data_IF_947931517410
#
_entry.id   IF_947931517410
#
_cell.length_a   1.000
_cell.length_b   1.000
_cell.length_c   1.000
_cell.angle_alpha   90.00
_cell.angle_beta   90.00
_cell.angle_gamma   90.00
#
_symmetry.space_group_name_H-M   'P 1'
#
loop_
_entity.id
_entity.type
_entity.pdbx_description
1 polymer ?
#
# COMPACT_ATOMS: atom_id res chain seq x y z
N UNK A 1 31.83 9.22 14.70
CA UNK A 1 33.18 10.04 15.38
C UNK A 1 33.84 9.57 16.09
N UNK A 2 34.55 8.61 16.38
CA UNK A 2 35.43 7.52 17.44
C UNK A 2 35.15 6.09 16.67
N UNK A 3 36.13 5.86 16.14
CA UNK A 3 37.68 4.79 16.57
C UNK A 3 37.32 3.58 16.66
N UNK A 4 38.06 2.50 16.46
CA UNK A 4 39.16 1.69 16.37
C UNK A 4 39.30 0.77 15.69
N UNK A 5 40.09 0.28 14.60
CA UNK A 5 41.33 0.32 14.53
C UNK A 5 42.43 -1.23 15.58
N UNK A 6 42.74 -2.55 14.73
CA UNK A 6 43.89 -2.64 15.29
C UNK A 6 44.25 -3.96 14.31
N UNK A 7 44.78 -4.26 13.69
CA UNK A 7 46.16 -4.91 13.25
C UNK A 7 46.13 -6.40 14.37
N UNK A 8 46.39 -7.80 13.95
CA UNK A 8 47.55 -8.35 14.08
C UNK A 8 48.69 -9.12 13.08
N UNK A 9 49.46 -9.16 12.46
CA UNK A 9 49.99 -9.44 11.76
C UNK A 9 50.85 -11.25 12.64
N UNK A 10 51.17 -11.89 11.91
CA UNK A 10 52.75 -12.68 11.38
C UNK A 10 53.22 -13.10 12.98
N UNK A 11 53.49 -14.52 12.20
CA UNK A 11 55.28 -14.64 12.39
C UNK A 11 55.16 -16.21 13.66
N UNK A 12 56.44 -17.04 13.01
CA UNK A 12 56.26 -18.35 13.42
C UNK A 12 56.57 -18.52 14.94
N UNK A 13 56.97 -19.71 15.46
CA UNK A 13 58.06 -20.30 16.24
C UNK A 13 58.36 -21.87 15.83
N UNK A 14 59.36 -22.25 15.17
CA UNK A 14 59.93 -23.64 14.90
C UNK A 14 60.65 -23.67 16.50
N UNK A 15 61.55 -24.82 16.56
CA UNK A 15 62.02 -25.41 17.60
C UNK A 15 61.81 -25.95 19.07
N UNK A 16 62.22 -27.16 19.50
CA UNK A 16 63.18 -28.27 18.85
C UNK A 16 63.60 -28.69 20.82
N UNK A 17 63.33 -30.19 20.91
CA UNK A 17 63.81 -30.77 22.16
C UNK A 17 63.56 -32.33 22.14
N UNK A 18 64.82 -32.63 22.55
CA UNK A 18 65.62 -34.12 21.99
C UNK A 18 64.33 -35.39 23.56
N UNK A 19 64.96 -36.49 22.79
CA UNK A 19 64.30 -37.16 23.96
C UNK A 19 64.90 -37.92 25.00
N UNK A 20 64.92 -38.52 26.35
CA UNK A 20 64.77 -40.04 26.19
C UNK A 20 63.49 -40.61 26.61
N UNK A 21 63.54 -42.54 26.81
CA UNK A 21 64.41 -43.21 26.84
C UNK A 21 63.41 -44.66 26.95
N UNK A 22 63.90 -45.57 26.32
CA UNK A 22 63.56 -46.72 26.02
C UNK A 22 62.41 -47.39 26.98
N UNK A 23 61.71 -48.64 26.47
CA UNK A 23 61.06 -50.08 27.37
C UNK A 23 60.12 -50.15 26.56
N UNK A 24 60.87 -51.54 26.01
CA UNK A 24 60.58 -52.84 25.96
C UNK A 24 58.87 -52.86 24.58
N UNK A 25 59.96 -53.19 23.46
CA UNK A 25 58.81 -54.15 22.35
C UNK A 25 58.88 -55.57 23.24
N UNK A 26 57.45 -55.87 23.75
CA UNK A 26 56.74 -56.70 24.26
C UNK A 26 55.58 -56.61 23.20
N UNK A 27 55.47 -57.11 22.24
CA UNK A 27 54.14 -57.83 21.54
C UNK A 27 53.91 -58.86 22.29
N UNK A 28 52.45 -59.21 22.98
CA UNK A 28 51.73 -59.92 22.86
C UNK A 28 50.50 -59.84 21.77
N UNK A 29 50.70 -60.72 21.33
CA UNK A 29 49.84 -61.15 20.20
C UNK A 29 48.08 -61.34 20.66
N UNK A 30 47.36 -60.52 20.56
CA UNK A 30 46.30 -60.69 20.16
C UNK A 30 45.21 -59.68 21.27
N UNK A 31 44.55 -58.79 20.00
CA UNK A 31 43.09 -58.29 19.63
C UNK A 31 42.75 -57.28 18.85
N UNK A 32 43.01 -57.89 17.33
CA UNK A 32 42.92 -57.13 16.35
C UNK A 32 41.30 -56.39 16.29
N UNK A 33 40.09 -57.51 16.61
CA UNK A 33 38.69 -56.76 16.87
C UNK A 33 38.62 -55.91 17.88
N UNK A 34 38.97 -55.08 18.56
CA UNK A 34 38.67 -54.01 19.61
C UNK A 34 38.97 -52.78 19.27
N UNK A 35 39.96 -52.59 18.39
CA UNK A 35 40.09 -51.45 18.19
C UNK A 35 39.49 -51.00 16.75
N UNK A 36 39.03 -51.96 16.27
CA UNK A 36 38.24 -51.80 14.38
C UNK A 36 36.99 -51.12 15.41
N UNK A 37 36.33 -52.11 16.14
CA UNK A 37 35.12 -51.77 16.94
C UNK A 37 34.29 -50.03 17.50
N UNK A 38 36.45 -50.04 18.13
CA UNK A 38 36.16 -48.27 18.92
C UNK A 38 35.89 -47.51 17.75
N UNK A 39 36.78 -47.87 16.58
CA UNK A 39 36.79 -46.52 15.69
C UNK A 39 35.46 -46.77 14.83
N UNK A 40 35.06 -47.83 14.60
CA UNK A 40 33.65 -47.64 14.13
C UNK A 40 32.54 -47.39 14.67
N UNK A 41 33.10 -47.37 16.09
CA UNK A 41 31.51 -46.58 17.24
C UNK A 41 32.05 -44.68 16.90
N UNK A 42 33.09 -44.47 16.81
CA UNK A 42 33.37 -43.21 16.43
C UNK A 42 32.88 -42.55 15.17
N UNK A 43 33.23 -43.50 14.27
CA UNK A 43 32.80 -42.94 13.02
C UNK A 43 31.73 -42.94 12.96
N UNK A 44 30.56 -43.84 13.40
CA UNK A 44 29.09 -43.45 13.76
C UNK A 44 28.74 -42.61 14.39
N UNK A 45 29.13 -42.11 15.66
CA UNK A 45 28.88 -40.93 16.56
C UNK A 45 29.36 -39.80 15.90
N UNK A 46 29.92 -40.02 14.79
CA UNK A 46 30.63 -38.52 14.35
C UNK A 46 29.49 -38.02 12.98
N UNK A 47 29.05 -39.53 12.31
CA UNK A 47 27.90 -39.66 11.18
C UNK A 47 26.60 -39.11 11.68
N UNK A 48 26.14 -39.62 13.56
CA UNK A 48 25.01 -39.62 13.58
C UNK A 48 25.22 -37.71 14.63
N UNK A 49 26.37 -37.24 14.86
CA UNK A 49 25.91 -35.81 15.40
C UNK A 49 25.86 -35.15 13.71
N UNK A 50 26.69 -35.54 12.34
CA UNK A 50 26.21 -34.65 11.48
C UNK A 50 25.45 -34.48 11.01
N UNK A 51 24.40 -36.38 11.07
CA UNK A 51 22.92 -35.99 10.42
C UNK A 51 22.23 -35.36 11.23
N UNK A 52 21.84 -35.05 12.25
CA UNK A 52 21.02 -34.36 13.45
C UNK A 52 21.47 -32.85 13.44
N UNK A 53 23.06 -32.73 13.18
CA UNK A 53 23.18 -31.65 12.45
C UNK A 53 22.55 -31.03 11.45
N UNK A 54 22.64 -31.56 9.98
CA UNK A 54 21.87 -31.48 8.97
C UNK A 54 20.56 -31.41 9.38
N UNK A 55 19.84 -32.24 9.75
CA UNK A 55 18.71 -31.82 10.04
C UNK A 55 17.64 -31.05 10.51
N UNK A 56 18.88 -30.46 11.58
CA UNK A 56 18.76 -29.08 12.18
C UNK A 56 18.65 -27.75 11.27
N UNK A 57 19.63 -27.81 10.65
CA UNK A 57 19.62 -27.23 9.73
C UNK A 57 18.83 -27.00 8.27
N UNK A 58 17.64 -28.34 7.91
CA UNK A 58 16.70 -28.37 7.15
C UNK A 58 15.78 -27.65 7.64
N UNK A 59 15.85 -28.12 9.20
CA UNK A 59 14.21 -27.51 9.86
C UNK A 59 14.42 -25.94 10.26
N UNK A 60 15.60 -25.35 10.10
CA UNK A 60 15.55 -23.36 10.23
C UNK A 60 15.82 -23.51 8.32
N UNK A 61 16.00 -24.26 7.64
CA UNK A 61 15.58 -23.81 6.14
C UNK A 61 14.23 -24.04 5.83
N UNK A 62 13.51 -24.65 6.51
CA UNK A 62 12.26 -25.10 6.77
C UNK A 62 10.96 -23.87 6.93
N UNK A 63 11.54 -23.61 7.89
CA UNK A 63 10.72 -22.21 8.77
C UNK A 63 11.19 -20.96 8.20
N UNK A 64 12.40 -20.98 7.90
CA UNK A 64 12.64 -19.33 7.24
C UNK A 64 12.10 -19.74 6.04
N UNK A 65 12.06 -20.46 5.17
CA UNK A 65 10.81 -20.71 3.79
C UNK A 65 9.35 -20.56 3.87
N UNK A 66 8.44 -21.53 5.06
CA UNK A 66 7.44 -20.82 5.76
C UNK A 66 7.33 -19.81 5.61
N UNK A 67 8.37 -18.63 6.59
CA UNK A 67 8.46 -17.64 6.76
C UNK A 67 8.06 -16.27 4.96
N UNK A 68 8.74 -16.94 4.33
CA UNK A 68 9.14 -16.46 2.98
C UNK A 68 7.86 -16.45 2.69
N UNK A 69 7.14 -17.65 2.42
CA UNK A 69 5.92 -17.74 1.97
C UNK A 69 4.39 -16.82 2.29
N UNK A 70 5.12 -16.49 3.76
CA UNK A 70 3.69 -15.69 4.38
C UNK A 70 3.84 -14.35 4.09
N UNK A 71 5.15 -13.98 3.72
CA UNK A 71 5.60 -12.69 3.73
C UNK A 71 5.04 -12.35 2.47
N UNK A 72 5.37 -13.56 1.15
CA UNK A 72 4.83 -13.29 0.06
C UNK A 72 3.39 -13.10 -0.27
N UNK A 73 2.71 -13.80 0.28
CA UNK A 73 1.68 -14.12 0.88
C UNK A 73 0.47 -12.61 1.46
N UNK A 74 1.50 -12.21 1.76
CA UNK A 74 1.06 -10.95 2.61
C UNK A 74 1.14 -9.78 1.63
N UNK A 75 2.60 -9.86 0.97
CA UNK A 75 2.63 -8.67 -0.25
C UNK A 75 1.80 -8.86 -1.28
N UNK A 76 1.63 -9.99 -1.69
CA UNK A 76 0.35 -10.33 -3.00
C UNK A 76 -1.15 -9.56 -2.64
N UNK A 77 -1.45 -9.79 -1.20
CA UNK A 77 -2.70 -9.53 -0.70
C UNK A 77 -2.69 -7.68 -0.58
N UNK A 78 -1.46 -7.04 -0.15
CA UNK A 78 -1.55 -5.70 -0.49
C UNK A 78 -1.40 -5.38 -1.92
N UNK A 79 -0.81 -5.65 -2.72
CA UNK A 79 -0.16 -5.77 -3.80
C UNK A 79 -2.07 -5.22 -4.36
N UNK A 80 -2.95 -6.76 -4.63
CA UNK A 80 -4.02 -6.68 -5.06
C UNK A 80 -4.84 -5.61 -4.04
N UNK A 81 -4.73 -5.22 -3.03
CA UNK A 81 -5.73 -4.57 -2.28
C UNK A 81 -5.24 -2.66 -2.72
N UNK A 82 -4.02 -2.44 -2.99
CA UNK A 82 -3.52 -1.18 -4.08
C UNK A 82 -3.96 -1.02 -5.37
N UNK A 83 -4.16 -2.31 -5.78
CA UNK A 83 -4.58 -2.12 -7.54
C UNK A 83 -6.00 -2.26 -7.25
N UNK A 84 -6.69 -2.43 -6.44
CA UNK A 84 -8.35 -2.71 -6.01
C UNK A 84 -8.48 -0.95 -5.86
N UNK A 85 -7.82 -0.43 -5.05
CA UNK A 85 -7.78 1.06 -4.59
C UNK A 85 -7.54 2.06 -5.91
N UNK A 86 -6.59 1.81 -7.06
CA UNK A 86 -6.04 2.37 -7.51
C UNK A 86 -7.16 2.51 -8.76
N UNK A 87 -8.08 1.38 -9.07
CA UNK A 87 -8.94 1.12 -10.22
C UNK A 87 -10.12 1.89 -9.71
N UNK A 88 -10.68 1.57 -8.47
CA UNK A 88 -11.81 2.48 -7.92
C UNK A 88 -11.51 4.24 -7.60
N UNK A 89 -10.06 4.50 -7.31
CA UNK A 89 -9.59 6.33 -7.48
C UNK A 89 -10.02 6.25 -9.27
N UNK A 90 -9.33 5.70 -10.47
CA UNK A 90 -9.68 5.93 -11.33
C UNK A 90 -10.87 5.88 -11.83
N UNK A 91 -11.79 5.06 -11.77
CA UNK A 91 -13.20 4.82 -12.06
C UNK A 91 -14.09 6.48 -11.40
N UNK A 92 -13.44 6.35 -9.99
CA UNK A 92 -14.34 7.58 -9.87
C UNK A 92 -13.70 9.45 -10.55
N UNK A 93 -12.41 9.16 -10.78
CA UNK A 93 -11.35 10.06 -11.38
C UNK A 93 -12.62 10.22 -12.65
N UNK A 94 -12.67 9.63 -14.16
CA UNK A 94 -13.14 9.34 -15.11
C UNK A 94 -15.01 10.03 -14.86
N UNK A 95 -15.44 9.66 -13.84
CA UNK A 95 -16.59 10.38 -13.27
C UNK A 95 -16.46 12.04 -12.87
N UNK A 96 -16.38 12.26 -12.34
CA UNK A 96 -15.29 13.82 -11.80
C UNK A 96 -15.28 14.64 -13.26
N UNK A 97 -14.89 13.91 -13.82
CA UNK A 97 -13.90 14.51 -15.11
C UNK A 97 -15.39 14.71 -16.08
N UNK A 98 -16.00 13.81 -16.25
CA UNK A 98 -17.35 13.61 -17.20
C UNK A 98 -18.26 14.86 -16.70
N UNK A 99 -18.38 14.76 -15.05
CA UNK A 99 -19.24 15.67 -14.33
C UNK A 99 -18.81 17.69 -14.84
N UNK A 100 -17.35 17.43 -13.99
CA UNK A 100 -16.94 18.84 -14.68
C UNK A 100 -17.23 19.18 -16.24
N UNK A 101 -16.53 18.05 -17.20
CA UNK A 101 -16.94 18.92 -18.22
C UNK A 101 -18.72 19.12 -18.77
N UNK A 102 -19.47 18.23 -18.53
CA UNK A 102 -20.97 18.63 -18.47
C UNK A 102 -20.94 20.11 -17.68
N UNK A 103 -20.53 20.61 -16.69
CA UNK A 103 -20.64 21.93 -16.43
C UNK A 103 -20.15 23.07 -17.42
N UNK A 104 -18.93 22.72 -18.08
CA UNK A 104 -18.37 23.54 -19.12
C UNK A 104 -19.59 23.68 -20.06
N UNK A 105 -19.49 22.50 -20.60
CA UNK A 105 -20.75 22.47 -21.83
C UNK A 105 -21.98 22.68 -21.04
N UNK A 106 -22.24 23.08 -20.08
CA UNK A 106 -23.76 23.76 -19.50
C UNK A 106 -23.72 24.99 -19.68
N UNK A 107 -22.79 25.91 -18.82
CA UNK A 107 -22.40 26.99 -19.00
C UNK A 107 -21.94 27.97 -20.62
N UNK A 108 -21.64 26.96 -21.21
CA UNK A 108 -21.14 27.57 -22.69
C UNK A 108 -22.73 27.94 -23.10
N UNK A 109 -23.48 27.03 -22.99
CA UNK A 109 -25.02 26.77 -23.51
C UNK A 109 -25.78 28.17 -23.15
N UNK A 110 -25.50 28.04 -21.70
CA UNK A 110 -26.32 29.33 -21.58
C UNK A 110 -25.82 30.50 -21.67
N UNK A 111 -24.18 31.01 -21.59
CA UNK A 111 -23.82 32.12 -22.44
C UNK A 111 -24.36 32.02 -23.99
N UNK A 112 -24.65 31.31 -24.51
CA UNK A 112 -24.67 31.92 -25.34
C UNK A 112 -26.15 32.14 -26.00
N UNK A 113 -27.04 31.16 -24.83
CA UNK A 113 -28.53 31.38 -24.96
C UNK A 113 -28.65 32.95 -24.23
N UNK A 114 -27.70 33.00 -23.32
CA UNK A 114 -28.34 34.63 -23.01
C UNK A 114 -28.10 35.67 -23.76
N UNK A 115 -26.64 35.29 -25.01
CA UNK A 115 -26.11 36.70 -25.49
C UNK A 115 -27.33 36.67 -26.51
N UNK A 116 -28.59 35.86 -26.92
CA UNK A 116 -29.35 35.59 -28.06
C UNK A 116 -30.52 36.45 -27.38
N UNK A 117 -31.22 36.82 -25.84
CA UNK A 117 -31.82 37.51 -25.71
C UNK A 117 -31.78 38.72 -25.88
N UNK A 118 -33.08 39.34 -26.70
CA UNK A 118 -33.46 40.43 -26.78
C UNK A 118 -34.21 41.05 -25.74
N UNK A 119 -35.34 40.66 -25.39
CA UNK A 119 -36.56 40.60 -24.40
C UNK A 119 -36.09 40.87 -23.04
N UNK A 120 -36.35 41.40 -22.01
CA UNK A 120 -36.16 41.14 -20.68
C UNK A 120 -36.59 39.78 -19.91
N UNK A 121 -37.95 39.78 -19.92
CA UNK A 121 -38.51 38.48 -19.80
C UNK A 121 -37.73 37.05 -20.53
N UNK A 122 -37.24 37.46 -21.36
CA UNK A 122 -36.73 36.41 -21.89
C UNK A 122 -35.38 36.07 -21.46
N UNK A 123 -34.40 36.74 -20.94
CA UNK A 123 -33.62 37.11 -19.97
C UNK A 123 -33.48 36.45 -18.40
N UNK A 124 -34.82 36.85 -18.36
CA UNK A 124 -35.21 36.21 -16.64
C UNK A 124 -35.56 34.80 -16.87
N UNK A 125 -36.08 33.91 -17.62
CA UNK A 125 -36.60 32.71 -17.96
C UNK A 125 -35.30 31.91 -18.06
N UNK A 126 -34.03 32.54 -18.66
CA UNK A 126 -33.13 31.90 -19.09
C UNK A 126 -32.20 31.79 -17.69
N UNK A 127 -31.95 32.88 -16.57
CA UNK A 127 -31.68 32.91 -15.67
C UNK A 127 -32.27 32.25 -14.51
N UNK A 128 -33.46 32.06 -14.43
CA UNK A 128 -33.83 30.94 -13.41
C UNK A 128 -33.73 29.17 -14.17
N UNK A 129 -33.80 29.19 -15.26
CA UNK A 129 -33.32 27.66 -15.93
C UNK A 129 -31.91 27.40 -15.67
N UNK A 130 -30.76 28.45 -15.81
CA UNK A 130 -29.39 28.35 -15.25
C UNK A 130 -29.24 28.14 -14.16
N UNK A 131 -29.59 28.84 -13.13
CA UNK A 131 -29.85 28.33 -11.98
C UNK A 131 -30.38 27.33 -11.12
N UNK A 132 -31.49 27.13 -11.75
CA UNK A 132 -32.19 25.54 -11.26
C UNK A 132 -31.12 24.49 -11.77
N UNK A 133 -30.69 24.46 -13.19
CA UNK A 133 -30.09 23.33 -13.75
C UNK A 133 -28.37 23.54 -12.95
N UNK A 134 -27.69 24.51 -12.27
CA UNK A 134 -26.92 24.86 -11.71
C UNK A 134 -27.18 23.91 -9.87
N UNK A 135 -28.37 24.28 -9.15
CA UNK A 135 -28.45 23.94 -8.55
C UNK A 135 -28.93 22.32 -8.19
N UNK A 136 -29.59 21.57 -9.30
CA UNK A 136 -29.29 20.45 -9.39
C UNK A 136 -28.23 19.47 -10.01
N UNK A 137 -27.84 20.40 -10.20
CA UNK A 137 -26.14 20.09 -10.83
C UNK A 137 -25.31 20.11 -9.37
N UNK A 138 -25.31 21.26 -8.47
CA UNK A 138 -24.47 20.90 -6.92
C UNK A 138 -25.30 20.17 -6.63
N UNK A 139 -26.54 19.90 -6.01
CA UNK A 139 -26.47 18.94 -5.69
C UNK A 139 -26.37 17.10 -5.92
N UNK A 140 -25.68 17.33 -7.10
CA UNK A 140 -25.51 15.83 -7.94
C UNK A 140 -24.40 15.66 -7.63
N UNK A 141 -23.33 16.79 -7.46
CA UNK A 141 -21.82 16.86 -7.17
C UNK A 141 -21.75 16.37 -5.40
N UNK A 142 -22.70 17.36 -4.65
CA UNK A 142 -23.06 16.76 -3.37
C UNK A 142 -23.55 15.21 -2.90
N UNK A 143 -24.09 15.05 -3.47
CA UNK A 143 -24.23 13.18 -3.39
C UNK A 143 -23.26 12.35 -4.10
N UNK A 144 -22.35 12.95 -5.21
CA UNK A 144 -21.44 11.99 -5.68
C UNK A 144 -20.21 11.61 -4.80
N UNK A 145 -20.01 13.19 -4.31
CA UNK A 145 -18.46 13.37 -3.55
C UNK A 145 -18.62 13.29 -1.90
N UNK A 146 -19.94 13.70 -1.54
CA UNK A 146 -19.86 14.02 0.09
C UNK A 146 -20.69 12.24 0.27
N UNK A 147 -20.35 11.47 0.08
CA UNK A 147 -21.39 9.98 0.67
C UNK A 147 -20.87 10.03 2.23
N UNK A 148 -20.42 10.58 3.36
CA UNK A 148 -20.04 9.77 4.03
C UNK A 148 -21.30 10.84 5.75
N UNK A 149 -21.30 12.27 5.01
CA UNK A 149 -21.71 13.42 6.13
C UNK A 149 -23.55 13.04 6.10
N UNK A 150 -23.87 12.22 6.68
CA UNK A 150 -25.46 12.17 7.27
C UNK A 150 -26.58 13.65 7.01
N UNK A 151 -25.85 14.49 8.14
CA UNK A 151 -26.07 15.53 8.90
C UNK A 151 -26.02 16.82 7.77
N UNK A 152 -24.64 16.71 6.65
CA UNK A 152 -24.48 18.01 6.31
C UNK A 152 -25.58 18.08 5.01
N UNK A 153 -26.39 17.19 4.53
CA UNK A 153 -26.90 17.46 3.43
C UNK A 153 -28.31 18.24 3.41
N UNK A 154 -28.80 18.24 4.57
CA UNK A 154 -29.88 18.71 4.59
C UNK A 154 -29.94 20.58 5.09
N UNK A 155 -28.37 21.10 5.47
CA UNK A 155 -27.67 22.43 5.35
C UNK A 155 -27.80 22.57 3.76
N UNK A 156 -26.65 21.51 3.48
CA UNK A 156 -26.75 21.90 1.60
C UNK A 156 -28.03 22.62 0.97
N UNK A 157 -29.08 21.32 1.12
CA UNK A 157 -30.17 21.66 0.50
C UNK A 157 -30.95 22.71 0.63
N UNK A 158 -31.07 23.33 2.44
CA UNK A 158 -31.44 24.66 2.61
C UNK A 158 -30.49 25.61 2.15
N UNK A 159 -29.55 25.35 2.43
CA UNK A 159 -28.88 26.79 1.77
C UNK A 159 -29.34 26.99 -0.04
N UNK A 160 -29.21 26.14 -1.02
CA UNK A 160 -29.60 26.12 -2.43
C UNK A 160 -30.91 26.54 -2.48
N UNK A 161 -32.08 25.99 -1.83
CA UNK A 161 -33.53 26.69 -1.66
C UNK A 161 -33.54 27.85 -1.54
N UNK A 162 -32.69 28.42 -0.26
CA UNK A 162 -32.53 29.92 -0.08
C UNK A 162 -32.27 30.72 -0.93
N UNK A 163 -31.09 30.32 -2.15
CA UNK A 163 -30.23 31.03 -3.27
C UNK A 163 -31.38 30.85 -4.16
N UNK A 164 -32.64 30.07 -4.71
CA UNK A 164 -33.17 29.75 -5.26
C UNK A 164 -34.20 30.96 -5.08
N UNK A 165 -34.97 30.78 -3.85
CA UNK A 165 -35.88 31.83 -3.23
C UNK A 165 -35.71 33.40 -3.37
N UNK A 166 -34.21 33.90 -3.21
CA UNK A 166 -33.61 34.98 -3.50
C UNK A 166 -33.87 35.34 -5.17
N UNK A 167 -34.05 34.27 -6.22
CA UNK A 167 -33.29 34.54 -7.18
C UNK A 167 -34.99 34.88 -7.62
N UNK A 168 -35.99 34.48 -6.88
CA UNK A 168 -37.59 34.20 -7.60
C UNK A 168 -37.83 35.36 -6.80
N UNK A 169 -37.58 35.76 -5.55
CA UNK A 169 -38.05 37.50 -5.37
C UNK A 169 -37.41 38.49 -6.00
N UNK A 170 -36.06 38.22 -6.65
CA UNK A 170 -35.70 39.77 -7.28
C UNK A 170 -35.75 39.40 -8.83
N UNK A 171 -36.55 38.34 -9.30
CA UNK A 171 -37.55 38.27 -10.57
C UNK A 171 -38.98 39.01 -10.10
N UNK A 172 -39.47 38.61 -9.37
CA UNK A 172 -41.10 39.26 -9.18
C UNK A 172 -40.54 40.55 -8.98
N UNK A 173 -39.35 41.09 -8.16
CA UNK A 173 -39.55 42.73 -8.08
C UNK A 173 -39.20 43.09 -9.12
N UNK A 174 -38.70 43.20 -10.24
CA UNK A 174 -37.88 43.18 -11.58
C UNK A 174 -39.42 43.66 -12.26
N UNK A 175 -40.40 42.26 -12.30
CA UNK A 175 -41.68 42.35 -13.29
C UNK A 175 -42.62 42.85 -12.69
N UNK A 176 -42.88 43.06 -11.17
CA UNK A 176 -43.97 43.80 -10.58
C UNK A 176 -43.26 45.48 -10.19
N UNK A 177 -42.03 45.83 -10.35
CA UNK A 177 -41.57 47.36 -11.06
C UNK A 177 -42.48 48.06 -11.42
N UNK A 178 -43.11 48.98 -11.15
CA UNK A 178 -44.43 49.76 -11.97
C UNK A 178 -43.25 50.90 -12.53
N UNK A 179 -43.68 50.65 -14.28
CA UNK A 179 -42.40 51.28 -15.04
C UNK A 179 -43.50 53.06 -15.01
#
# INVERSE_FOLDING_TARGET
MALEDKDILNEESSTGGKPPSSFGIESPVGKGESSEVEKLKRETDIVKTLWEGLNNEFQKINKAFQNQKKVVATLEKKVDSLESRSRVAELRSIEVIGIISAVIALVLVFVNTANSQTSLENSFFVLITATSALVIFASLMHYFFNTEDKNSYKYYIASLFFFLIVIVLVGLYIFFKPH
#
